data_IF_560873003948
#
_entry.id   IF_560873003948
#
_cell.length_a   1.000
_cell.length_b   1.000
_cell.length_c   1.000
_cell.angle_alpha   90.00
_cell.angle_beta   90.00
_cell.angle_gamma   90.00
#
_symmetry.space_group_name_H-M   'P 1'
#
loop_
_entity.id
_entity.type
_entity.pdbx_description
1 polymer ?
#
# COMPACT_ATOMS: atom_id res chain seq x y z
N UNK A 1 -0.37 -29.10 15.19
CA UNK A 1 -0.70 -29.31 16.66
C UNK A 1 -2.16 -29.23 16.31
N UNK A 2 -2.46 -28.36 15.49
CA UNK A 2 -3.96 -28.48 15.66
C UNK A 2 -4.66 -29.25 14.66
N UNK A 3 -4.27 -29.81 14.09
CA UNK A 3 -4.58 -31.39 13.23
C UNK A 3 -5.24 -32.01 13.90
N UNK A 4 -4.77 -32.50 15.12
CA UNK A 4 -5.12 -33.50 15.86
C UNK A 4 -6.48 -33.03 16.82
N UNK A 5 -6.93 -31.97 16.84
CA UNK A 5 -7.45 -31.25 17.56
C UNK A 5 -9.10 -31.25 17.32
N UNK A 6 -9.25 -31.49 15.69
CA UNK A 6 -10.36 -30.29 14.80
C UNK A 6 -10.57 -31.77 13.75
N UNK A 7 -11.77 -32.08 13.46
CA UNK A 7 -11.93 -32.66 11.85
C UNK A 7 -12.03 -31.83 10.73
N UNK A 8 -12.23 -30.55 10.83
CA UNK A 8 -11.49 -29.74 9.62
C UNK A 8 -10.89 -28.46 10.36
N UNK A 9 -9.46 -27.92 8.82
CA UNK A 9 -8.98 -27.12 9.21
C UNK A 9 -8.83 -26.47 7.85
N UNK A 10 -9.79 -25.43 7.16
CA UNK A 10 -9.72 -24.89 5.61
C UNK A 10 -9.81 -23.47 6.14
N UNK A 11 -9.08 -22.82 4.90
CA UNK A 11 -9.32 -21.35 4.86
C UNK A 11 -10.67 -21.20 4.07
N UNK A 12 -11.34 -20.21 4.42
CA UNK A 12 -12.52 -19.42 3.83
C UNK A 12 -11.99 -18.03 3.13
N UNK A 13 -12.35 -17.75 2.04
CA UNK A 13 -12.88 -16.58 1.75
C UNK A 13 -13.78 -15.78 2.07
N UNK A 14 -13.97 -14.96 2.31
CA UNK A 14 -15.25 -14.20 2.99
C UNK A 14 -16.26 -13.60 1.91
N UNK A 15 -15.90 -13.32 0.75
CA UNK A 15 -16.36 -13.16 -0.50
C UNK A 15 -17.20 -14.16 -0.88
N UNK A 16 -16.65 -15.38 -0.78
CA UNK A 16 -17.42 -15.99 -1.34
C UNK A 16 -18.62 -16.75 -0.52
N UNK A 17 -19.12 -16.05 0.67
CA UNK A 17 -20.42 -15.99 1.71
C UNK A 17 -20.75 -14.21 1.42
N UNK A 18 -20.96 -13.88 0.62
CA UNK A 18 -21.37 -12.40 -0.01
C UNK A 18 -20.93 -11.26 0.92
N UNK A 19 -19.63 -11.21 1.49
CA UNK A 19 -19.23 -10.09 2.00
C UNK A 19 -18.83 -8.97 0.86
N UNK A 20 -18.90 -8.04 0.96
CA UNK A 20 -17.87 -7.25 0.26
C UNK A 20 -16.48 -7.40 0.00
N UNK A 21 -15.82 -7.66 0.76
CA UNK A 21 -14.34 -8.07 1.13
C UNK A 21 -13.80 -9.52 0.55
N UNK A 22 -12.42 -9.64 0.01
CA UNK A 22 -11.84 -10.72 -0.11
C UNK A 22 -10.89 -10.90 2.25
N UNK A 23 -11.23 -11.48 2.50
CA UNK A 23 -10.89 -12.10 3.42
C UNK A 23 -10.42 -13.53 3.72
N UNK A 24 -9.61 -13.72 3.57
CA UNK A 24 -9.11 -14.78 3.79
C UNK A 24 -8.91 -15.92 5.44
N UNK A 25 -9.59 -16.47 6.15
CA UNK A 25 -9.14 -17.14 7.81
C UNK A 25 -9.52 -17.90 7.81
N UNK A 26 -8.24 -19.13 8.00
CA UNK A 26 -8.29 -20.49 8.58
C UNK A 26 -9.07 -20.64 10.08
N UNK A 27 -10.25 -21.33 9.31
CA UNK A 27 -11.19 -21.83 10.48
C UNK A 27 -10.75 -23.39 10.86
N UNK A 28 -11.01 -23.39 12.16
CA UNK A 28 -10.34 -24.95 12.62
C UNK A 28 -11.79 -25.38 13.73
N UNK A 29 -12.47 -26.45 13.40
CA UNK A 29 -13.80 -26.78 13.99
C UNK A 29 -13.97 -28.28 13.67
N UNK A 30 -15.00 -28.75 14.28
CA UNK A 30 -16.10 -29.54 13.96
C UNK A 30 -17.38 -29.48 13.21
N UNK A 31 -17.06 -29.36 12.12
CA UNK A 31 -18.59 -28.56 11.19
C UNK A 31 -18.81 -29.93 9.75
N UNK A 32 -20.15 -29.35 9.25
CA UNK A 32 -20.01 -30.11 7.85
C UNK A 32 -19.57 -28.99 6.95
N UNK A 33 -18.29 -29.10 6.51
CA UNK A 33 -18.09 -28.36 5.64
C UNK A 33 -18.19 -28.45 4.20
N UNK A 34 -18.62 -29.39 3.70
CA UNK A 34 -19.72 -29.63 2.55
C UNK A 34 -20.66 -28.87 2.34
N UNK A 35 -21.08 -29.34 3.08
CA UNK A 35 -22.86 -28.04 3.21
C UNK A 35 -22.10 -26.92 3.67
N UNK A 36 -21.45 -26.45 4.61
CA UNK A 36 -20.99 -24.54 4.38
C UNK A 36 -20.62 -24.38 2.67
N UNK A 37 -20.05 -25.82 1.69
CA UNK A 37 -19.23 -24.77 0.63
C UNK A 37 -20.45 -25.07 -0.07
N UNK A 38 -21.61 -26.11 0.15
CA UNK A 38 -22.99 -25.28 -0.76
C UNK A 38 -23.73 -24.33 -0.94
N UNK A 39 -23.69 -24.01 0.08
CA UNK A 39 -24.12 -22.19 0.88
C UNK A 39 -23.32 -21.63 -0.34
N UNK A 40 -22.29 -21.63 -1.06
CA UNK A 40 -21.75 -20.47 -1.81
C UNK A 40 -22.58 -20.34 -3.50
N UNK A 41 -22.95 -21.36 -3.54
CA UNK A 41 -23.61 -21.37 -4.61
C UNK A 41 -24.74 -20.45 -5.11
N UNK A 42 -25.55 -20.72 -3.84
CA UNK A 42 -26.56 -19.47 -3.94
C UNK A 42 -26.56 -18.19 -3.02
N UNK A 43 -25.47 -17.58 -2.60
CA UNK A 43 -25.15 -16.56 -1.93
C UNK A 43 -24.97 -15.41 -3.21
N UNK A 44 -25.29 -14.07 -2.88
CA UNK A 44 -24.99 -12.56 -4.17
C UNK A 44 -23.93 -12.19 -3.73
N UNK A 45 -22.93 -12.18 -4.52
CA UNK A 45 -21.88 -11.31 -4.38
C UNK A 45 -22.09 -10.07 -4.09
N UNK A 46 -21.65 -9.21 -3.35
CA UNK A 46 -21.57 -7.39 -3.09
C UNK A 46 -20.57 -6.77 -3.39
N UNK A 47 -20.48 -6.08 -4.48
CA UNK A 47 -19.44 -5.01 -4.76
C UNK A 47 -18.92 -4.58 -3.83
N UNK A 48 -17.87 -3.93 -3.87
CA UNK A 48 -17.19 -2.56 -3.08
C UNK A 48 -18.07 -1.41 -3.42
N UNK A 49 -18.56 -1.12 -4.94
CA UNK A 49 -19.17 0.06 -4.93
C UNK A 49 -20.43 0.21 -4.57
N UNK A 50 -20.97 -1.21 -4.80
CA UNK A 50 -22.87 -1.29 -3.94
C UNK A 50 -22.63 -0.59 -2.62
N UNK A 51 -21.36 -1.17 -1.62
CA UNK A 51 -21.58 -0.87 -0.33
C UNK A 51 -21.01 1.05 -0.60
N UNK A 52 -20.69 1.71 -0.79
CA UNK A 52 -20.14 3.34 -1.27
C UNK A 52 -21.80 3.54 -1.55
N UNK A 53 -22.23 3.37 -2.25
CA UNK A 53 -23.28 3.69 -3.15
C UNK A 53 -24.38 3.56 -2.17
N UNK A 54 -24.78 2.72 -1.35
CA UNK A 54 -25.93 2.56 -0.10
C UNK A 54 -25.52 4.15 0.63
N UNK A 55 -24.15 3.54 1.29
CA UNK A 55 -23.68 4.97 2.50
C UNK A 55 -23.55 5.90 1.87
N UNK A 56 -23.88 6.39 0.65
CA UNK A 56 -24.04 8.25 0.06
C UNK A 56 -25.62 8.53 -0.10
N UNK A 57 -26.04 7.68 0.56
CA UNK A 57 -28.09 8.19 0.73
C UNK A 57 -27.93 8.96 1.84
N UNK A 58 -28.67 9.74 1.28
CA UNK A 58 -29.07 11.19 2.32
C UNK A 58 -29.77 11.08 3.26
N UNK A 59 -30.96 10.59 2.91
CA UNK A 59 -31.67 10.21 4.16
C UNK A 59 -32.17 9.12 4.46
N UNK A 60 -32.28 7.96 3.79
CA UNK A 60 -32.43 6.74 4.20
C UNK A 60 -31.62 5.87 3.75
N UNK A 61 -30.68 4.83 4.62
CA UNK A 61 -29.52 4.14 4.09
C UNK A 61 -30.01 2.66 4.22
N UNK A 62 -30.18 1.82 3.16
CA UNK A 62 -30.50 0.50 3.06
C UNK A 62 -28.99 -0.07 3.83
N UNK A 63 -29.11 -1.29 4.43
CA UNK A 63 -27.95 -1.82 4.68
C UNK A 63 -27.89 -3.00 3.56
N UNK A 64 -26.40 -3.53 3.07
CA UNK A 64 -26.06 -3.98 1.89
C UNK A 64 -25.89 -5.32 1.78
N UNK A 65 -26.09 -5.64 3.12
CA UNK A 65 -25.50 -6.45 4.18
C UNK A 65 -26.36 -7.61 4.55
N UNK A 66 -27.43 -6.78 5.28
CA UNK A 66 -28.33 -7.15 5.53
C UNK A 66 -30.02 -6.96 5.42
N UNK A 67 -30.17 -5.50 4.09
CA UNK A 67 -31.33 -5.43 3.75
C UNK A 67 -32.04 -4.28 4.28
N UNK A 68 -32.05 -4.62 5.52
CA UNK A 68 -33.11 -3.33 6.50
C UNK A 68 -32.68 -2.04 6.03
N UNK A 69 -33.51 -0.40 6.41
CA UNK A 69 -33.31 0.35 6.18
C UNK A 69 -33.36 1.13 7.55
N UNK A 70 -32.70 2.38 7.53
CA UNK A 70 -32.30 3.07 8.01
C UNK A 70 -32.06 4.43 8.35
N UNK A 71 -33.22 5.37 8.52
CA UNK A 71 -32.27 6.78 8.73
C UNK A 71 -30.87 7.48 8.93
N UNK A 72 -30.42 7.90 7.77
CA UNK A 72 -29.10 8.23 7.84
C UNK A 72 -28.60 9.02 8.88
N UNK A 73 -29.29 9.62 9.76
CA UNK A 73 -28.96 10.09 11.24
C UNK A 73 -28.73 9.69 12.25
N UNK A 74 -29.17 8.18 11.84
CA UNK A 74 -29.00 7.07 12.89
C UNK A 74 -27.75 6.43 12.91
N UNK A 75 -27.11 6.40 11.75
CA UNK A 75 -25.73 5.99 11.61
C UNK A 75 -24.87 6.79 12.08
N UNK A 76 -23.89 6.30 12.77
CA UNK A 76 -22.60 7.06 13.15
C UNK A 76 -21.68 6.39 12.01
N UNK A 77 -20.39 7.35 11.95
CA UNK A 77 -19.35 7.41 11.59
C UNK A 77 -19.34 7.24 9.71
N UNK A 78 -20.53 7.97 9.21
CA UNK A 78 -20.58 8.11 8.17
C UNK A 78 -19.73 9.24 7.53
N UNK A 79 -19.19 10.00 8.53
CA UNK A 79 -18.92 11.61 7.94
C UNK A 79 -17.34 11.21 6.62
N UNK A 80 -16.83 11.84 6.29
CA UNK A 80 -15.71 11.22 4.86
C UNK A 80 -14.48 11.79 5.52
N UNK A 81 -13.96 10.90 5.71
CA UNK A 81 -12.49 11.56 5.74
C UNK A 81 -12.06 12.33 4.80
N UNK A 82 -10.99 13.63 5.18
CA UNK A 82 -10.71 13.99 4.73
C UNK A 82 -9.48 13.99 3.45
N UNK A 83 -9.27 14.71 2.38
CA UNK A 83 -8.88 14.12 1.68
C UNK A 83 -6.84 14.01 1.54
N UNK A 84 -6.52 13.40 0.69
CA UNK A 84 -5.07 13.17 1.04
C UNK A 84 -4.45 14.13 0.30
N UNK A 85 -3.31 15.06 0.85
CA UNK A 85 -2.89 15.27 0.25
C UNK A 85 -1.68 15.20 -1.04
N UNK A 86 -1.19 16.03 -1.47
CA UNK A 86 -0.03 15.27 -2.80
C UNK A 86 0.85 14.51 -2.42
N UNK A 87 1.60 14.66 -1.38
CA UNK A 87 2.35 13.83 -0.41
C UNK A 87 1.59 12.69 -0.25
N UNK A 88 1.02 13.13 0.40
CA UNK A 88 0.13 11.39 1.09
C UNK A 88 -0.02 10.37 -0.04
N UNK A 89 -1.25 11.11 -1.14
CA UNK A 89 -0.89 10.56 -2.34
C UNK A 89 0.09 10.00 -3.02
N UNK A 90 1.65 10.01 -3.47
CA UNK A 90 2.39 9.77 -3.96
C UNK A 90 2.77 8.63 -2.73
N UNK A 91 2.46 9.02 -1.60
CA UNK A 91 3.36 7.69 -0.70
C UNK A 91 2.49 6.66 -0.68
N UNK A 92 1.05 6.81 -0.80
CA UNK A 92 -0.01 5.65 -0.80
C UNK A 92 0.10 4.92 -2.72
N UNK A 93 0.31 5.76 -3.65
CA UNK A 93 0.90 5.44 -4.98
C UNK A 93 2.26 4.32 -4.68
N UNK A 94 2.76 4.65 -4.56
CA UNK A 94 4.20 4.25 -5.31
C UNK A 94 4.44 2.95 -3.58
N UNK A 95 4.01 3.26 -2.48
CA UNK A 95 3.87 2.04 -1.68
C UNK A 95 3.26 0.77 -2.10
N UNK A 96 1.93 0.76 -2.73
CA UNK A 96 0.44 0.16 -3.80
C UNK A 96 1.62 -0.46 -5.17
N UNK A 97 1.40 0.40 -5.91
CA UNK A 97 2.21 0.03 -7.16
C UNK A 97 3.35 -0.23 -7.04
N UNK A 98 4.35 -0.45 -6.16
CA UNK A 98 5.61 -0.92 -6.33
C UNK A 98 6.09 -1.71 -4.88
N UNK A 99 5.92 -2.98 -4.79
CA UNK A 99 6.39 -3.24 -3.60
C UNK A 99 7.30 -4.59 -4.59
N UNK A 100 8.48 -4.90 -3.30
CA UNK A 100 9.39 -5.55 -4.14
C UNK A 100 9.26 -7.48 -3.39
N UNK A 101 8.61 -7.38 -3.05
CA UNK A 101 8.27 -9.02 -1.95
C UNK A 101 6.72 -9.23 -3.03
N UNK A 102 5.90 -8.38 -2.83
CA UNK A 102 4.99 -8.53 -3.03
C UNK A 102 4.06 -7.93 -3.93
N UNK A 103 3.14 -8.69 -4.83
CA UNK A 103 2.14 -8.67 -6.36
C UNK A 103 1.95 -6.50 -6.31
N UNK A 104 1.79 -6.18 -7.06
CA UNK A 104 1.47 -4.28 -7.12
C UNK A 104 -0.07 -4.72 -7.22
N UNK A 105 -0.32 -3.73 -5.99
CA UNK A 105 -1.82 -2.93 -5.51
C UNK A 105 -1.91 -2.44 -6.48
N UNK A 106 -3.54 -1.89 -6.73
CA UNK A 106 -4.20 -0.90 -7.73
C UNK A 106 -4.39 0.46 -6.78
N UNK A 107 -3.81 1.26 -7.18
CA UNK A 107 -4.38 2.85 -6.62
C UNK A 107 -4.76 3.44 -7.99
N UNK A 108 -6.04 4.09 -7.63
CA UNK A 108 -7.21 3.90 -6.21
C UNK A 108 -7.10 2.40 -6.35
N UNK A 109 -7.78 1.68 -5.50
CA UNK A 109 -8.58 0.57 -4.96
C UNK A 109 -10.02 0.37 -5.36
N UNK A 110 -9.62 -0.48 -6.40
CA UNK A 110 -10.71 -1.42 -7.47
C UNK A 110 -12.85 -1.42 -7.05
N UNK A 111 -13.37 -0.78 -7.56
CA UNK A 111 -14.74 -0.72 -6.81
C UNK A 111 -15.52 -1.42 -7.52
N UNK A 112 -15.40 -2.34 -8.47
CA UNK A 112 -16.01 -3.07 -9.39
C UNK A 112 -16.01 -4.73 -8.71
N UNK A 113 -15.58 -4.85 -7.64
CA UNK A 113 -14.96 -6.35 -7.73
C UNK A 113 -15.51 -5.88 -5.72
N UNK A 114 -15.21 -7.23 -4.64
CA UNK A 114 -15.05 -6.92 -2.94
C UNK A 114 -13.83 -6.54 -2.99
N UNK A 115 -13.83 -5.75 -1.80
CA UNK A 115 -12.62 -4.94 -1.42
C UNK A 115 -11.39 -5.75 -0.85
N UNK A 116 -10.29 -5.08 -0.64
CA UNK A 116 -8.94 -6.20 -0.17
C UNK A 116 -9.38 -6.36 1.46
N UNK A 117 -8.88 -6.68 2.15
CA UNK A 117 -8.83 -7.12 3.65
C UNK A 117 -8.63 -5.56 4.22
N UNK A 118 -9.35 -5.64 5.10
CA UNK A 118 -9.32 -4.15 6.43
C UNK A 118 -8.59 -4.89 7.55
N UNK A 119 -7.27 -4.15 8.02
CA UNK A 119 -6.36 -4.48 8.66
C UNK A 119 -6.41 -3.88 9.70
N UNK A 120 -5.97 -4.15 10.90
CA UNK A 120 -6.33 -3.34 12.18
C UNK A 120 -5.36 -2.69 12.47
N UNK A 121 -4.65 -2.12 11.63
CA UNK A 121 -3.21 -1.04 11.72
C UNK A 121 -3.35 -0.05 9.81
N UNK A 122 -3.75 0.78 9.89
CA UNK A 122 -3.66 1.70 9.11
C UNK A 122 -3.28 2.84 9.17
N UNK A 123 -3.05 3.73 8.23
CA UNK A 123 -2.69 5.24 8.21
C UNK A 123 -2.92 5.60 7.26
N UNK A 124 -2.84 7.06 7.20
CA UNK A 124 -3.43 7.59 5.94
C UNK A 124 -2.37 7.54 4.85
N UNK A 125 -1.08 7.04 4.85
CA UNK A 125 -0.32 6.49 4.24
C UNK A 125 0.15 5.24 4.01
N UNK A 126 -0.23 4.38 5.13
CA UNK A 126 0.29 2.97 5.05
C UNK A 126 -0.40 2.26 3.72
N UNK A 127 -0.05 1.52 3.06
CA UNK A 127 0.22 0.30 2.18
C UNK A 127 -1.13 -0.07 1.84
N UNK A 128 -1.31 -0.71 3.05
CA UNK A 128 -2.86 -1.51 3.50
C UNK A 128 -4.02 -0.53 3.33
N UNK A 129 -4.01 0.62 3.52
CA UNK A 129 -4.89 1.80 3.53
C UNK A 129 -5.88 1.36 2.60
N UNK A 130 -7.18 1.17 2.28
CA UNK A 130 -7.77 1.25 1.08
C UNK A 130 -8.24 2.99 0.79
N UNK A 131 -7.84 2.93 -0.51
CA UNK A 131 -7.90 4.40 -0.94
C UNK A 131 -8.57 4.62 -2.36
N UNK A 132 -9.81 5.06 -1.95
CA UNK A 132 -10.93 5.86 -2.95
C UNK A 132 -10.87 7.20 -3.83
N UNK A 133 -11.72 6.85 -4.60
CA UNK A 133 -11.20 8.47 -5.34
C UNK A 133 -12.62 8.83 -4.05
N UNK A 134 -12.42 10.33 -4.14
CA UNK A 134 -13.26 11.82 -3.52
C UNK A 134 -13.33 12.98 -5.18
N UNK A 135 -14.64 13.45 -4.40
CA UNK A 135 -14.83 14.63 -5.37
C UNK A 135 -13.70 15.41 -5.95
N UNK A 136 -12.59 15.53 -5.14
CA UNK A 136 -11.31 16.74 -5.07
C UNK A 136 -10.38 15.75 -4.59
N UNK A 137 -10.31 14.69 -5.09
CA UNK A 137 -8.82 13.94 -5.15
C UNK A 137 -9.03 12.38 -4.51
N UNK A 138 -8.25 11.98 -3.58
CA UNK A 138 -8.34 10.58 -2.97
C UNK A 138 -8.64 10.95 -1.59
N UNK A 139 -9.39 9.75 -0.77
CA UNK A 139 -9.13 9.60 0.50
C UNK A 139 -9.16 8.04 0.61
N UNK A 140 -9.04 8.45 2.75
CA UNK A 140 -8.95 6.66 2.51
C UNK A 140 -10.41 6.52 3.08
N UNK A 141 -11.13 4.70 3.57
CA UNK A 141 -12.80 4.61 4.29
C UNK A 141 -12.57 5.06 5.46
N UNK A 142 -13.67 6.09 5.95
CA UNK A 142 -14.05 6.04 6.81
C UNK A 142 -14.58 4.68 7.80
N UNK A 143 -14.58 4.86 9.36
CA UNK A 143 -15.21 3.97 10.18
C UNK A 143 -15.99 2.95 9.56
N UNK A 144 -17.11 3.39 9.09
CA UNK A 144 -18.81 3.09 8.53
C UNK A 144 -18.47 2.15 7.60
N UNK A 145 -17.69 2.67 6.48
CA UNK A 145 -17.45 2.15 5.08
C UNK A 145 -16.83 0.63 5.34
N UNK A 146 -15.73 1.16 6.38
CA UNK A 146 -15.29 -0.47 6.69
C UNK A 146 -15.94 -1.30 7.54
N UNK A 147 -16.37 -0.76 8.08
CA UNK A 147 -17.52 -1.72 9.14
C UNK A 147 -18.54 -2.65 8.30
N UNK A 148 -18.91 -2.06 7.18
CA UNK A 148 -19.81 -2.45 6.38
C UNK A 148 -19.51 -3.59 5.75
N UNK A 149 -18.26 -3.04 5.43
CA UNK A 149 -17.35 -4.10 4.20
C UNK A 149 -16.95 -5.01 4.84
N UNK A 150 -16.93 -5.25 6.36
CA UNK A 150 -16.13 -6.07 6.99
C UNK A 150 -17.39 -7.32 7.35
N UNK A 151 -18.81 -6.57 7.35
CA UNK A 151 -20.35 -7.48 7.50
C UNK A 151 -20.93 -7.02 8.96
N UNK A 152 -20.38 -5.78 9.30
CA UNK A 152 -21.07 -5.34 10.75
C UNK A 152 -22.30 -4.64 10.07
N UNK A 153 -23.52 -4.61 10.62
CA UNK A 153 -24.69 -4.15 10.25
C UNK A 153 -24.67 -2.65 10.91
N UNK A 154 -25.38 -1.67 9.81
CA UNK A 154 -25.64 -0.25 10.02
C UNK A 154 -25.80 0.42 11.67
N UNK A 155 -26.76 -0.55 12.07
CA UNK A 155 -26.97 -0.58 13.90
C UNK A 155 -25.79 -0.86 14.72
N UNK A 156 -25.00 -1.26 14.31
CA UNK A 156 -23.75 -1.86 15.32
C UNK A 156 -22.47 -0.40 15.43
N UNK A 157 -22.59 -0.10 17.18
CA UNK A 157 -21.97 0.87 17.53
C UNK A 157 -20.42 0.53 17.62
N UNK A 158 -19.63 1.16 16.87
CA UNK A 158 -18.02 0.99 17.03
C UNK A 158 -17.44 1.72 18.49
N UNK A 159 -17.39 1.21 19.68
CA UNK A 159 -16.86 1.94 20.81
C UNK A 159 -15.04 2.73 20.83
N UNK A 160 -15.10 3.54 21.33
CA UNK A 160 -13.55 4.27 21.06
C UNK A 160 -13.20 5.40 20.47
N UNK A 161 -12.35 6.06 21.63
CA UNK A 161 -12.11 7.39 20.59
C UNK A 161 -11.18 7.94 20.20
N UNK A 162 -11.21 7.15 19.20
CA UNK A 162 -9.98 7.58 17.94
C UNK A 162 -10.34 6.59 16.68
N UNK A 163 -10.24 7.30 15.59
CA UNK A 163 -10.21 6.47 14.21
C UNK A 163 -9.44 4.86 14.13
N UNK A 164 -8.23 5.28 15.02
CA UNK A 164 -7.28 4.05 15.08
C UNK A 164 -7.90 2.97 16.19
N UNK A 165 -8.27 3.10 17.28
CA UNK A 165 -9.05 2.13 17.67
C UNK A 165 -10.19 1.38 17.51
N UNK A 166 -11.01 2.15 16.53
CA UNK A 166 -12.31 1.53 15.89
C UNK A 166 -11.60 0.63 14.89
N UNK A 167 -10.83 1.31 13.89
CA UNK A 167 -10.10 0.71 12.77
C UNK A 167 -9.71 -0.96 13.84
N UNK A 168 -9.33 -0.82 14.40
CA UNK A 168 -8.23 -2.21 14.80
C UNK A 168 -9.54 -2.77 15.59
N UNK A 169 -10.56 -2.58 16.12
CA UNK A 169 -11.85 -3.50 16.09
C UNK A 169 -11.74 -4.03 14.74
N UNK A 170 -12.34 -3.34 13.77
CA UNK A 170 -12.88 -4.18 12.64
C UNK A 170 -11.79 -5.18 12.15
N UNK A 171 -10.58 -4.45 12.10
CA UNK A 171 -9.65 -5.23 11.48
C UNK A 171 -9.00 -6.49 11.83
N UNK A 172 -9.62 -6.43 13.31
CA UNK A 172 -9.23 -7.97 13.98
C UNK A 172 -10.36 -8.54 14.40
N UNK A 173 -11.88 -7.98 13.24
CA UNK A 173 -13.18 -9.07 13.72
C UNK A 173 -13.28 -10.43 13.18
N UNK A 174 -13.20 -11.40 12.95
CA UNK A 174 -13.84 -12.57 12.61
C UNK A 174 -15.52 -11.54 11.32
N UNK A 175 -15.49 -11.79 10.28
CA UNK A 175 -16.46 -11.22 9.71
C UNK A 175 -18.02 -11.57 10.06
N UNK A 176 -18.54 -11.03 10.69
CA UNK A 176 -20.14 -11.77 11.12
C UNK A 176 -21.00 -12.68 10.22
N UNK A 177 -20.80 -12.23 8.99
CA UNK A 177 -21.74 -13.29 7.89
C UNK A 177 -20.82 -14.28 7.55
N UNK A 178 -19.35 -14.75 7.47
CA UNK A 178 -18.88 -15.54 7.59
C UNK A 178 -19.57 -16.63 8.73
N UNK A 179 -19.52 -16.25 9.78
CA UNK A 179 -19.51 -16.49 11.04
C UNK A 179 -21.20 -17.20 11.11
N UNK A 180 -22.20 -16.48 10.49
CA UNK A 180 -23.30 -16.96 10.54
C UNK A 180 -23.83 -17.98 9.52
N UNK A 181 -22.93 -18.11 8.42
CA UNK A 181 -22.97 -19.12 7.53
C UNK A 181 -22.45 -20.76 7.90
N UNK A 182 -20.96 -20.45 9.00
CA UNK A 182 -20.74 -21.36 9.79
C UNK A 182 -21.47 -21.67 10.50
N UNK A 183 -21.97 -21.38 11.15
CA UNK A 183 -22.99 -21.72 12.62
C UNK A 183 -24.54 -22.28 11.45
N UNK A 184 -25.16 -21.73 10.52
CA UNK A 184 -25.90 -22.40 9.74
C UNK A 184 -25.43 -24.27 9.13
N UNK A 185 -23.79 -24.13 9.17
CA UNK A 185 -23.70 -25.43 8.74
C UNK A 185 -23.79 -26.27 9.96
N UNK A 186 -23.54 -25.49 11.12
CA UNK A 186 -23.56 -26.59 12.25
C UNK A 186 -25.26 -26.60 12.58
N UNK A 187 -25.48 -26.20 12.96
CA UNK A 187 -27.53 -26.34 12.93
C UNK A 187 -28.08 -27.85 11.53
N UNK A 188 -27.05 -27.66 10.52
CA UNK A 188 -27.28 -28.81 9.32
C UNK A 188 -28.24 -28.29 8.55
N UNK A 189 -28.48 -26.96 8.17
CA UNK A 189 -29.33 -26.39 7.75
C UNK A 189 -29.39 -26.64 5.98
N UNK A 190 -30.50 -27.00 5.66
CA UNK A 190 -30.44 -26.98 4.02
C UNK A 190 -29.99 -26.27 3.60
N UNK A 191 -29.49 -26.19 2.27
CA UNK A 191 -29.27 -25.37 1.39
C UNK A 191 -30.71 -24.61 1.26
N UNK A 192 -31.42 -25.06 0.43
CA UNK A 192 -32.98 -24.89 -0.01
C UNK A 192 -33.53 -24.17 1.09
N UNK A 193 -33.47 -24.03 2.65
CA UNK A 193 -33.98 -23.57 3.52
C UNK A 193 -33.20 -22.33 4.41
N UNK A 194 -32.26 -22.37 3.87
CA UNK A 194 -31.17 -21.24 4.16
C UNK A 194 -31.73 -19.61 3.71
N UNK A 195 -32.06 -19.10 5.18
CA UNK A 195 -31.86 -17.95 4.68
C UNK A 195 -30.79 -16.86 4.59
N UNK A 196 -30.29 -16.00 3.73
CA UNK A 196 -29.83 -15.10 4.16
C UNK A 196 -30.10 -13.92 4.73
N UNK A 197 -28.79 -13.05 5.71
CA UNK A 197 -28.58 -12.25 6.69
C UNK A 197 -29.98 -11.38 5.91
N UNK A 198 -29.85 -11.06 4.45
CA UNK A 198 -29.75 -9.94 4.12
C UNK A 198 -31.91 -9.61 3.93
N UNK A 199 -32.12 -11.13 4.06
CA UNK A 199 -33.87 -11.71 4.17
C UNK A 199 -34.34 -11.38 5.58
N UNK A 200 -33.48 -11.30 6.73
CA UNK A 200 -34.09 -11.34 7.93
C UNK A 200 -34.15 -10.07 8.20
N UNK A 201 -35.09 -9.89 9.40
CA UNK A 201 -35.79 -8.68 10.27
C UNK A 201 -34.89 -8.38 11.41
N UNK A 202 -33.78 -9.45 11.24
CA UNK A 202 -33.31 -9.61 13.17
C UNK A 202 -32.42 -8.19 13.61
N UNK A 203 -32.09 -6.81 12.77
CA UNK A 203 -31.34 -5.74 13.27
C UNK A 203 -32.06 -4.99 12.57
N UNK A 204 -32.99 -4.69 13.33
CA UNK A 204 -33.83 -3.55 13.05
C UNK A 204 -33.62 -2.99 14.61
N UNK A 205 -33.21 -3.27 15.66
CA UNK A 205 -32.94 -2.01 16.77
C UNK A 205 -32.05 -1.27 16.92
N UNK A 206 -32.46 -0.08 16.30
CA UNK A 206 -31.46 1.22 16.53
C UNK A 206 -30.93 1.35 18.16
N UNK A 207 -30.09 1.37 18.29
CA UNK A 207 -29.64 1.69 19.34
C UNK A 207 -29.84 2.98 20.40
N UNK A 208 -30.28 3.29 21.24
CA UNK A 208 -30.58 4.17 21.93
C UNK A 208 -29.98 5.10 22.24
N UNK A 209 -29.09 4.97 22.46
CA UNK A 209 -27.60 6.11 22.69
C UNK A 209 -26.15 5.64 21.74
N UNK A 210 -26.41 6.94 20.54
CA UNK A 210 -25.27 7.26 19.89
C UNK A 210 -23.62 6.85 20.07
N UNK A 211 -22.97 6.18 19.62
CA UNK A 211 -21.37 6.21 20.26
C UNK A 211 -20.93 7.64 19.50
N UNK A 212 -20.35 8.58 20.07
CA UNK A 212 -19.55 9.65 19.55
C UNK A 212 -18.47 9.14 18.35
N UNK A 213 -18.29 9.95 17.31
CA UNK A 213 -17.86 9.92 15.94
C UNK A 213 -16.31 10.06 16.63
N UNK A 214 -15.63 9.39 15.65
CA UNK A 214 -14.33 9.43 15.30
C UNK A 214 -13.73 10.50 15.16
N UNK A 215 -12.50 11.21 15.85
CA UNK A 215 -12.53 12.79 14.73
C UNK A 215 -11.49 11.95 13.37
N UNK A 216 -11.78 12.63 12.75
CA UNK A 216 -11.25 13.20 10.42
C UNK A 216 -9.60 12.67 11.31
N UNK A 217 -9.20 11.91 10.52
CA UNK A 217 -7.80 11.86 9.89
C UNK A 217 -7.50 13.28 9.55
N UNK A 218 -6.34 14.02 10.20
CA UNK A 218 -6.37 15.45 9.97
C UNK A 218 -4.81 15.38 9.18
N UNK A 219 -4.87 15.69 7.53
CA UNK A 219 -3.84 16.35 7.45
C UNK A 219 -2.35 16.95 7.73
N UNK A 220 -1.57 16.96 7.25
CA UNK A 220 -0.36 18.16 8.31
C UNK A 220 0.03 17.30 9.67
N UNK A 221 -0.21 16.28 9.74
CA UNK A 221 0.15 15.68 11.52
C UNK A 221 1.74 15.50 11.47
N UNK A 222 2.38 16.06 12.48
CA UNK A 222 3.80 15.61 12.63
C UNK A 222 4.05 14.63 12.90
N UNK A 223 4.96 13.69 11.64
CA UNK A 223 5.46 12.17 11.94
C UNK A 223 6.38 12.23 13.46
N UNK A 224 6.72 10.92 13.08
CA UNK A 224 7.59 10.41 14.52
C UNK A 224 9.00 10.59 13.83
N UNK A 225 10.51 11.10 14.23
CA UNK A 225 11.29 11.55 13.90
C UNK A 225 11.99 10.44 13.88
N UNK A 226 11.61 9.12 13.94
CA UNK A 226 12.53 7.77 13.29
C UNK A 226 11.36 7.62 11.99
N UNK A 227 10.53 8.15 11.58
CA UNK A 227 9.90 8.02 10.40
C UNK A 227 10.78 7.78 8.95
N UNK A 228 10.60 6.84 8.22
CA UNK A 228 11.57 5.94 7.37
C UNK A 228 11.01 6.36 6.06
N UNK A 229 12.33 6.73 5.24
CA UNK A 229 12.04 6.63 3.78
C UNK A 229 12.52 5.42 2.94
N UNK A 230 11.90 5.17 2.33
CA UNK A 230 12.41 4.19 1.60
C UNK A 230 11.20 4.41 -0.13
N UNK A 231 12.07 5.00 -0.68
CA UNK A 231 11.25 5.16 -2.30
C UNK A 231 12.64 5.14 -3.48
N UNK A 232 11.33 4.25 -4.40
CA UNK A 232 12.51 3.60 -5.93
C UNK A 232 12.91 5.52 -6.45
N UNK A 233 13.77 5.25 -6.70
CA UNK A 233 14.36 6.45 -7.93
C UNK A 233 13.38 6.63 -9.23
N UNK A 234 12.67 7.46 -9.33
CA UNK A 234 12.01 7.33 -10.86
C UNK A 234 12.74 7.37 -12.20
N UNK A 235 12.73 6.93 -12.90
CA UNK A 235 13.46 6.37 -14.52
C UNK A 235 14.46 4.97 -13.93
N UNK A 236 14.64 4.61 -12.74
CA UNK A 236 15.73 3.99 -12.21
C UNK A 236 15.13 2.43 -11.79
N UNK A 237 13.83 2.24 -12.27
CA UNK A 237 13.14 0.83 -11.60
C UNK A 237 12.70 -0.43 -12.91
N UNK A 238 13.30 -0.98 -12.95
CA UNK A 238 13.66 -1.87 -13.76
C UNK A 238 12.74 -2.83 -13.89
N UNK A 239 12.01 -3.15 -12.70
CA UNK A 239 11.15 -4.20 -12.00
C UNK A 239 11.10 -4.33 -10.37
N UNK A 240 10.48 -5.66 -9.96
CA UNK A 240 10.04 -5.68 -8.31
C UNK A 240 12.02 -5.79 -7.90
N UNK A 241 12.80 -6.62 -8.72
CA UNK A 241 14.13 -6.95 -8.28
C UNK A 241 15.02 -5.70 -8.39
N UNK A 242 14.77 -4.98 -9.61
CA UNK A 242 15.70 -4.36 -9.95
C UNK A 242 15.16 -3.46 -9.54
N UNK A 243 16.44 -2.33 -9.21
CA UNK A 243 15.93 -0.38 -8.69
C UNK A 243 16.72 -0.36 -8.15
N UNK A 244 16.99 1.30 -8.32
CA UNK A 244 17.67 2.05 -7.49
C UNK A 244 16.48 2.65 -6.37
N UNK A 245 17.23 3.00 -5.19
CA UNK A 245 16.36 3.06 -4.09
C UNK A 245 17.01 4.33 -2.99
N UNK A 246 16.37 5.34 -2.89
CA UNK A 246 16.67 6.20 -1.72
C UNK A 246 16.01 5.81 -0.18
N UNK A 247 16.89 5.64 0.84
CA UNK A 247 16.91 5.33 1.92
C UNK A 247 17.07 5.88 3.30
N UNK A 248 16.45 6.20 4.26
CA UNK A 248 17.32 6.29 5.58
C UNK A 248 17.29 5.66 6.80
N UNK A 249 19.37 4.58 6.62
CA UNK A 249 19.29 4.07 7.22
C UNK A 249 19.33 4.30 8.36
N UNK A 250 19.13 3.85 9.53
CA UNK A 250 19.47 4.06 11.19
C UNK A 250 18.52 5.38 11.50
N UNK A 251 17.58 5.98 11.25
CA UNK A 251 16.79 6.76 10.53
C UNK A 251 17.19 8.28 10.62
N UNK A 252 18.52 8.36 10.66
CA UNK A 252 19.29 9.90 10.17
C UNK A 252 20.06 9.87 8.81
N UNK A 253 20.86 8.35 8.66
CA UNK A 253 21.82 8.60 7.10
C UNK A 253 20.57 8.19 6.03
N UNK A 254 20.50 9.04 5.13
CA UNK A 254 20.46 8.72 3.99
C UNK A 254 21.37 8.00 2.79
N UNK A 255 21.08 7.44 2.20
CA UNK A 255 21.54 7.00 0.91
C UNK A 255 20.79 6.17 0.12
N UNK A 256 22.02 6.11 -1.24
CA UNK A 256 20.74 5.38 -2.45
C UNK A 256 21.98 3.74 -2.31
N UNK A 257 20.74 3.14 -2.48
CA UNK A 257 21.05 1.47 -3.07
C UNK A 257 20.90 1.24 -4.40
N UNK A 258 21.84 0.16 -4.69
CA UNK A 258 21.25 -0.59 -5.77
C UNK A 258 20.21 -2.14 -5.30
N UNK A 259 19.28 -2.26 -5.58
CA UNK A 259 19.09 -3.75 -5.54
C UNK A 259 18.70 -4.54 -6.62
N UNK A 260 18.95 -5.93 -6.34
CA UNK A 260 18.82 -6.94 -7.72
C UNK A 260 18.66 -8.05 -7.37
N UNK A 261 18.00 -8.99 -7.93
CA UNK A 261 17.71 -10.17 -8.17
C UNK A 261 16.15 -10.71 -8.37
N UNK A 262 15.94 -11.77 -7.82
CA UNK A 262 14.36 -12.26 -7.91
C UNK A 262 13.55 -11.58 -6.47
N UNK A 263 12.19 -11.48 -6.88
CA UNK A 263 10.95 -11.23 -5.81
C UNK A 263 11.02 -11.70 -4.48
N UNK A 264 11.63 -13.45 -4.10
CA UNK A 264 11.99 -14.15 -3.20
C UNK A 264 13.45 -14.06 -3.08
N UNK A 265 14.35 -13.69 -3.38
CA UNK A 265 15.90 -13.18 -3.25
C UNK A 265 16.41 -12.17 -4.22
N UNK A 266 16.29 -11.17 -2.99
CA UNK A 266 16.67 -9.63 -3.21
C UNK A 266 17.86 -9.23 -2.78
N UNK A 267 18.92 -8.89 -3.35
CA UNK A 267 20.13 -8.96 -2.84
C UNK A 267 20.74 -7.00 -3.04
N UNK A 268 21.48 -6.81 -2.45
CA UNK A 268 21.84 -5.47 -2.37
C UNK A 268 22.78 -4.99 -2.63
N UNK A 269 23.78 -3.55 -3.37
CA UNK A 269 25.22 -3.26 -3.55
C UNK A 269 24.90 -1.52 -2.70
N UNK A 270 25.76 -1.46 -1.83
CA UNK A 270 26.10 0.10 -1.32
C UNK A 270 26.92 0.62 -3.09
N UNK A 271 26.23 1.89 -2.65
CA UNK A 271 26.53 3.11 -3.97
C UNK A 271 27.68 3.53 -3.27
N UNK A 272 29.28 3.53 -3.36
CA UNK A 272 30.67 3.97 -2.44
C UNK A 272 30.99 4.26 -3.42
N UNK A 273 32.47 5.65 -2.75
CA UNK A 273 33.38 5.63 -3.42
C UNK A 273 33.89 4.78 -4.10
N UNK A 274 34.26 3.23 -3.78
CA UNK A 274 35.43 2.24 -4.48
C UNK A 274 34.38 2.10 -5.75
N UNK A 275 33.30 1.86 -6.09
CA UNK A 275 32.45 1.80 -6.75
C UNK A 275 32.75 2.88 -8.29
N UNK A 276 32.26 4.46 -7.32
CA UNK A 276 32.40 5.40 -7.73
C UNK A 276 33.70 5.34 -9.10
N UNK A 277 34.66 4.48 -7.86
CA UNK A 277 36.01 5.07 -8.80
C UNK A 277 36.12 4.40 -9.96
N UNK A 278 35.73 2.56 -10.13
CA UNK A 278 35.67 1.74 -10.67
C UNK A 278 34.76 2.35 -12.27
N UNK A 279 33.69 2.99 -11.86
CA UNK A 279 33.06 3.23 -13.36
C UNK A 279 32.82 4.97 -14.02
N UNK A 280 34.08 5.52 -13.24
CA UNK A 280 33.91 6.85 -13.54
C UNK A 280 34.66 6.82 -14.81
N UNK A 281 36.16 6.12 -14.55
CA UNK A 281 37.09 6.19 -15.91
C UNK A 281 36.31 6.02 -17.10
N UNK A 282 34.92 4.97 -16.73
CA UNK A 282 34.57 4.27 -18.38
C UNK A 282 33.49 5.33 -18.84
N UNK A 283 32.58 6.17 -17.86
CA UNK A 283 31.66 7.14 -17.75
C UNK A 283 32.34 8.31 -18.88
N UNK A 284 33.86 8.72 -17.87
CA UNK A 284 34.16 10.03 -18.64
C UNK A 284 34.27 9.84 -20.01
N UNK A 285 35.37 8.84 -20.46
CA UNK A 285 35.88 8.36 -21.85
C UNK A 285 35.02 8.72 -22.53
N UNK A 286 33.95 8.02 -22.51
CA UNK A 286 32.76 8.20 -23.49
C UNK A 286 31.71 8.38 -23.54
N UNK A 287 32.08 10.12 -22.79
CA UNK A 287 30.56 11.05 -22.51
C UNK A 287 31.08 12.34 -23.84
N UNK A 288 30.26 13.14 -24.24
CA UNK A 288 29.66 13.89 -24.86
C UNK A 288 29.83 15.33 -24.33
N UNK A 289 29.67 16.39 -25.05
CA UNK A 289 29.78 17.99 -24.49
C UNK A 289 28.79 17.76 -23.46
N UNK A 290 27.76 17.77 -23.10
CA UNK A 290 26.64 18.43 -21.87
C UNK A 290 26.58 17.24 -20.61
N UNK A 291 27.52 16.25 -20.61
CA UNK A 291 27.28 15.76 -19.20
C UNK A 291 27.53 16.39 -17.98
N UNK A 292 28.58 17.66 -18.22
CA UNK A 292 29.20 18.11 -16.88
C UNK A 292 27.87 18.89 -16.11
N UNK A 293 27.38 19.62 -17.17
CA UNK A 293 26.54 20.72 -16.66
C UNK A 293 25.20 20.01 -15.99
N UNK A 294 24.95 18.94 -16.60
CA UNK A 294 23.41 18.79 -15.67
C UNK A 294 23.89 17.90 -14.23
N UNK A 295 25.07 17.30 -14.47
CA UNK A 295 26.04 16.63 -12.96
C UNK A 295 26.24 17.84 -12.07
N UNK A 296 26.86 18.57 -11.83
CA UNK A 296 27.40 19.89 -11.44
C UNK A 296 25.93 20.89 -11.01
N UNK A 297 24.98 20.78 -11.66
CA UNK A 297 23.90 22.20 -11.54
C UNK A 297 22.69 21.30 -10.40
N UNK A 298 22.89 19.74 -10.69
CA UNK A 298 22.50 18.76 -9.35
C UNK A 298 22.99 18.83 -8.35
N UNK A 299 24.19 18.85 -8.10
CA UNK A 299 25.24 18.94 -7.15
C UNK A 299 24.81 20.61 -6.58
N UNK A 300 24.86 21.18 -6.73
CA UNK A 300 24.73 22.63 -6.78
C UNK A 300 23.67 22.77 -5.78
N UNK A 301 22.58 22.18 -6.29
CA UNK A 301 21.00 22.62 -6.03
C UNK A 301 20.94 22.00 -4.44
N UNK A 302 21.71 20.68 -4.31
CA UNK A 302 21.58 19.83 -3.05
C UNK A 302 22.74 20.42 -2.14
N UNK A 303 23.78 21.00 -2.63
CA UNK A 303 25.02 20.99 -1.47
C UNK A 303 25.00 21.59 -0.35
N UNK A 304 24.16 22.14 0.32
CA UNK A 304 23.19 22.80 1.24
C UNK A 304 23.09 21.64 2.27
N UNK A 305 22.03 20.56 1.65
CA UNK A 305 21.07 19.65 2.31
C UNK A 305 22.47 18.83 3.45
N UNK A 306 22.09 18.48 3.98
CA UNK A 306 22.72 17.51 5.13
C UNK A 306 21.80 16.33 5.26
N UNK A 307 22.28 14.75 5.53
CA UNK A 307 21.03 13.85 5.85
C UNK A 307 20.52 14.24 7.22
N UNK A 308 20.61 14.79 8.11
CA UNK A 308 19.59 15.30 9.20
C UNK A 308 18.63 16.32 8.41
N UNK A 309 19.20 17.60 7.12
CA UNK A 309 18.36 17.80 6.76
C UNK A 309 17.13 17.64 5.82
N UNK A 310 17.55 16.69 5.19
CA UNK A 310 16.64 15.90 4.62
C UNK A 310 15.28 14.88 5.11
N UNK A 311 16.04 14.72 6.66
CA UNK A 311 15.18 13.85 7.89
C UNK A 311 14.41 15.00 8.58
N UNK A 312 14.58 15.87 8.97
CA UNK A 312 13.92 16.82 9.37
C UNK A 312 12.62 17.75 8.24
N UNK A 313 12.94 17.84 6.98
CA UNK A 313 11.88 18.33 6.15
C UNK A 313 10.85 16.81 5.95
N UNK A 314 11.48 15.82 6.07
CA UNK A 314 10.13 14.50 5.93
C UNK A 314 9.47 14.13 7.27
N UNK A 315 10.14 14.29 7.79
CA UNK A 315 8.89 14.40 9.40
C UNK A 315 8.11 15.67 10.02
N UNK A 316 8.48 16.61 9.52
CA UNK A 316 7.96 18.18 9.36
C UNK A 316 6.67 18.29 8.56
N UNK A 317 6.51 17.54 7.83
CA UNK A 317 5.71 17.34 6.47
C UNK A 317 4.95 18.84 5.76
N UNK A 318 5.92 19.20 5.53
CA UNK A 318 6.06 20.96 4.71
C UNK A 318 5.49 19.95 3.57
N UNK A 319 4.80 20.57 2.70
CA UNK A 319 3.99 20.40 1.45
C UNK A 319 5.52 20.59 0.57
N UNK A 320 6.27 20.82 0.84
CA UNK A 320 7.79 20.76 0.07
C UNK A 320 8.51 19.61 0.80
N UNK A 321 8.41 18.23 0.23
CA UNK A 321 9.05 16.78 0.51
C UNK A 321 10.39 16.79 0.08
N UNK A 322 11.09 17.87 0.07
CA UNK A 322 12.41 17.52 -0.38
C UNK A 322 13.23 16.23 -1.02
N UNK A 323 12.86 15.60 0.01
CA UNK A 323 13.54 14.23 -0.37
C UNK A 323 12.66 13.62 -1.59
N UNK A 324 11.28 13.80 -2.03
CA UNK A 324 10.63 13.56 -3.38
C UNK A 324 11.09 14.11 -4.48
N UNK A 325 11.36 15.45 -4.39
CA UNK A 325 11.59 16.60 -5.13
C UNK A 325 13.52 15.92 -5.87
N UNK A 326 13.95 15.50 -4.79
CA UNK A 326 15.70 15.05 -5.11
C UNK A 326 15.55 14.12 -5.67
N UNK A 327 14.66 12.79 -5.64
CA UNK A 327 14.81 11.50 -6.46
C UNK A 327 14.09 12.08 -7.31
N UNK A 328 12.96 12.91 -8.16
CA UNK A 328 12.60 13.21 -9.21
C UNK A 328 13.31 14.15 -10.15
N UNK A 329 14.37 14.31 -9.16
CA UNK A 329 15.18 15.47 -10.45
C UNK A 329 16.77 14.31 -10.74
N UNK A 330 17.21 13.45 -9.36
CA UNK A 330 17.55 12.54 -10.28
C UNK A 330 17.20 11.82 -11.07
N UNK A 331 16.48 11.15 -11.04
CA UNK A 331 15.60 10.61 -12.14
C UNK A 331 15.93 10.94 -13.14
N UNK A 332 15.06 12.52 -13.56
CA UNK A 332 15.76 13.25 -14.21
C UNK A 332 16.38 13.35 -15.39
N UNK A 333 17.72 14.39 -14.08
CA UNK A 333 19.44 13.60 -15.04
C UNK A 333 19.51 12.93 -15.18
N UNK A 334 19.52 11.53 -14.42
CA UNK A 334 19.85 10.15 -15.28
C UNK A 334 19.41 9.97 -16.64
N UNK A 335 17.91 10.30 -17.02
CA UNK A 335 17.75 9.95 -18.71
C UNK A 335 18.43 11.22 -19.40
N UNK A 336 19.09 12.63 -18.96
CA UNK A 336 19.25 13.18 -19.48
C UNK A 336 21.39 12.62 -20.12
N UNK A 337 21.42 12.03 -18.97
CA UNK A 337 22.92 11.68 -18.79
C UNK A 337 23.27 9.97 -19.68
N UNK A 338 22.47 9.21 -19.62
CA UNK A 338 21.93 8.27 -20.09
C UNK A 338 22.48 8.86 -22.12
N UNK A 339 21.67 9.74 -23.01
CA UNK A 339 21.75 10.32 -23.50
C UNK A 339 23.01 11.20 -24.16
N UNK A 340 23.97 11.50 -23.27
CA UNK A 340 25.03 11.99 -22.96
C UNK A 340 26.01 11.48 -23.39
N UNK A 341 26.33 9.98 -23.17
CA UNK A 341 27.12 8.25 -23.24
C UNK A 341 27.15 7.75 -24.94
N UNK A 342 28.34 7.68 -25.41
CA UNK A 342 28.53 6.55 -26.66
C UNK A 342 28.74 4.62 -25.56
N UNK A 343 27.61 4.58 -25.75
CA UNK A 343 27.20 3.03 -24.99
C UNK A 343 28.07 2.07 -26.12
N UNK A 344 28.14 2.29 -27.16
CA UNK A 344 28.70 1.16 -27.90
C UNK A 344 29.68 0.53 -27.50
N UNK A 345 30.59 1.55 -27.27
CA UNK A 345 31.92 1.22 -26.90
C UNK A 345 31.98 0.70 -25.36
N UNK A 346 31.05 0.39 -24.89
CA UNK A 346 30.78 -0.20 -23.29
C UNK A 346 30.67 -1.56 -23.02
N UNK A 347 31.38 -2.69 -22.90
CA UNK A 347 31.24 -4.09 -22.47
C UNK A 347 30.15 -4.40 -21.60
N UNK A 348 29.01 -5.56 -22.34
CA UNK A 348 28.52 -5.51 -22.11
C UNK A 348 28.48 -6.81 -20.98
N UNK A 349 29.13 -6.87 -19.95
CA UNK A 349 29.49 -7.78 -19.15
C UNK A 349 30.10 -7.12 -17.82
N UNK A 350 30.01 -5.62 -18.03
CA UNK A 350 30.63 -4.90 -16.78
C UNK A 350 29.53 -5.31 -15.65
N UNK A 351 28.36 -4.84 -15.50
CA UNK A 351 27.43 -4.96 -14.64
C UNK A 351 27.20 -5.99 -13.99
N UNK A 352 27.40 -7.40 -14.98
CA UNK A 352 27.72 -8.77 -14.36
C UNK A 352 28.54 -8.88 -13.43
N UNK A 353 29.95 -8.45 -14.12
CA UNK A 353 31.00 -8.97 -13.27
C UNK A 353 31.10 -8.26 -11.86
N UNK A 354 30.60 -6.38 -11.47
CA UNK A 354 30.37 -5.93 -10.71
C UNK A 354 28.98 -6.58 -9.74
N UNK A 355 28.53 -6.81 -10.16
CA UNK A 355 27.23 -7.77 -9.38
C UNK A 355 27.60 -9.34 -9.12
N UNK A 356 28.55 -9.85 -10.08
CA UNK A 356 28.60 -11.41 -10.02
C UNK A 356 26.93 -11.85 -9.97
N UNK A 357 26.08 -11.83 -11.12
CA UNK A 357 24.76 -12.34 -11.43
C UNK A 357 24.66 -11.79 -12.90
N UNK A 358 23.91 -12.73 -13.65
CA UNK A 358 23.50 -12.28 -14.91
C UNK A 358 21.69 -12.68 -15.01
N UNK A 359 20.97 -11.11 -15.30
CA UNK A 359 19.92 -11.36 -15.60
C UNK A 359 19.28 -10.31 -16.83
N UNK A 360 18.41 -10.92 -17.67
CA UNK A 360 17.96 -10.22 -18.45
C UNK A 360 17.62 -8.98 -18.19
N UNK A 361 16.93 -8.20 -17.50
CA UNK A 361 16.45 -6.78 -16.84
C UNK A 361 17.58 -5.76 -16.30
N UNK A 362 19.13 -6.68 -16.04
CA UNK A 362 20.35 -5.75 -16.28
C UNK A 362 21.11 -5.41 -17.53
N UNK A 363 20.93 -6.68 -18.29
CA UNK A 363 21.53 -6.27 -19.65
C UNK A 363 20.25 -5.50 -20.59
N UNK A 364 19.51 -5.73 -20.71
CA UNK A 364 18.70 -4.39 -21.31
C UNK A 364 18.31 -3.03 -20.90
N UNK A 365 18.85 -2.88 -19.75
CA UNK A 365 18.92 -1.63 -18.71
C UNK A 365 20.31 -0.88 -18.62
N UNK A 366 20.97 -1.87 -19.35
CA UNK A 366 22.81 -1.59 -19.04
C UNK A 366 23.03 0.21 -18.89
N UNK A 367 22.36 0.75 -19.49
CA UNK A 367 22.81 2.08 -19.59
C UNK A 367 22.55 2.71 -18.66
N UNK A 368 21.28 2.61 -18.29
CA UNK A 368 20.43 3.34 -17.10
C UNK A 368 21.27 2.85 -15.91
N UNK A 369 21.50 1.36 -15.54
CA UNK A 369 22.60 1.00 -14.54
C UNK A 369 23.75 1.61 -14.00
N UNK A 370 24.01 1.57 -15.46
CA UNK A 370 25.95 2.39 -15.44
C UNK A 370 25.75 3.56 -14.80
N UNK A 371 24.98 4.38 -15.55
CA UNK A 371 24.79 6.13 -15.27
C UNK A 371 24.22 5.93 -13.61
N UNK A 372 23.22 5.22 -13.14
CA UNK A 372 22.30 5.22 -11.71
C UNK A 372 24.14 4.98 -10.63
N UNK A 373 24.88 3.81 -10.95
CA UNK A 373 26.08 3.61 -10.20
C UNK A 373 27.07 4.54 -10.18
N UNK A 374 26.87 5.28 -11.58
CA UNK A 374 27.97 6.30 -11.15
C UNK A 374 26.84 7.48 -10.33
N UNK A 375 26.18 8.37 -10.64
CA UNK A 375 25.14 9.79 -10.58
C UNK A 375 25.31 9.14 -9.01
N UNK A 376 24.36 8.58 -8.37
CA UNK A 376 24.38 8.05 -7.34
C UNK A 376 25.32 7.38 -6.15
N UNK A 377 26.46 7.38 -6.69
CA UNK A 377 27.67 6.73 -5.79
C UNK A 377 28.20 8.29 -5.57
N UNK A 378 28.20 9.32 -6.50
CA UNK A 378 28.70 10.57 -6.23
C UNK A 378 27.94 11.19 -5.28
N UNK A 379 26.61 11.17 -5.45
CA UNK A 379 25.98 11.91 -4.63
C UNK A 379 26.04 11.21 -3.26
N UNK A 380 26.16 10.13 -3.01
CA UNK A 380 25.46 9.57 -1.94
C UNK A 380 27.24 10.18 -1.03
N UNK A 381 28.56 10.66 -1.67
CA UNK A 381 29.98 11.09 -1.53
C UNK A 381 29.50 12.52 -1.40
N UNK A 382 28.99 13.28 -2.04
CA UNK A 382 29.16 14.61 -2.01
C UNK A 382 28.25 15.67 -1.64
N UNK A 383 26.86 14.56 -1.71
CA UNK A 383 25.63 15.19 -0.91
C UNK A 383 25.00 14.59 0.74
N UNK A 384 24.72 13.16 0.50
CA UNK A 384 24.66 12.64 1.77
C UNK A 384 25.28 12.12 2.79
N UNK A 385 26.81 12.04 2.60
CA UNK A 385 27.94 12.23 3.43
C UNK A 385 27.83 12.94 4.69
N UNK A 386 27.31 13.79 4.17
CA UNK A 386 27.43 15.54 5.31
C UNK A 386 26.40 15.15 6.42
#
# INVERSE_FOLDING_TARGET
RFRKLFSVIEVFDSADFGLPQHRKRMIAGDFPVDLLNSYKTQIPKINFSEVLKSLSAKKTIRDPNYGFEIPADDVTELENEANLTDIETRINRDAKTFHTIYNNMSFPDKLDRPSRTITATCTRVSRESIIINSSNGFRRLNIREKGVLQGFPLTYQFYGNSYSSKNKMIGNAVPPILTYYIFQSMLETKTLELKHPRDSSYFHNIPNEKVKPSKLGMPNKKYPASRTFKFAVPHLRFGSGVRFELSNVAKTKWSFKFFYGSSKNIKSISLNNDLFKLIEPIILKNKTSNFEVTINDLIEEYKDYTSKGFQDVWVSQSENAVAFKFIDLVGSCVNEIVNSINWDKINDDLIPNIINEKNKKLTDNKESILTGFYLLSLLNTKVLSK
#
